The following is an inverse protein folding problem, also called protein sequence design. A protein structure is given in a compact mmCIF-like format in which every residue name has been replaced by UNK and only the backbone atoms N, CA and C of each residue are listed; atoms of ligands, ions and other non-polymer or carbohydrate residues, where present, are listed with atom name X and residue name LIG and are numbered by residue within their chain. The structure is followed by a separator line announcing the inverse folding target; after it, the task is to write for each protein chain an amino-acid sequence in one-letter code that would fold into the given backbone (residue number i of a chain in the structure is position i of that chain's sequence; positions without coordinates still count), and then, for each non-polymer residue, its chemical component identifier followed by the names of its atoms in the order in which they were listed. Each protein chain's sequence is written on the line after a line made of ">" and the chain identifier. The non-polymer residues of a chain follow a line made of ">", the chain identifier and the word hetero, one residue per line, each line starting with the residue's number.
data_IF_432770726121
#
_entry.id   IF_432770726121
#
_cell.length_a   1.000
_cell.length_b   1.000
_cell.length_c   1.000
_cell.angle_alpha   90.00
_cell.angle_beta   90.00
_cell.angle_gamma   90.00
#
_symmetry.space_group_name_H-M   'P 1'
#
loop_
_entity.id
_entity.type
_entity.pdbx_description
1 polymer ?
#
# COMPACT_ATOMS: atom_id res chain seq x y z
N UNK A 1 -46.09 21.25 35.70
CA UNK A 1 -44.90 20.32 35.90
C UNK A 1 -44.02 21.02 36.21
N UNK A 2 -43.88 21.36 37.36
CA UNK A 2 -42.38 21.79 38.07
C UNK A 2 -41.40 20.89 38.61
N UNK A 3 -39.92 21.06 38.20
CA UNK A 3 -38.85 20.82 39.14
C UNK A 3 -38.40 19.59 38.54
N UNK A 4 -37.02 19.55 37.94
CA UNK A 4 -35.80 19.75 39.10
C UNK A 4 -34.77 20.52 38.26
N UNK A 5 -33.97 21.39 38.29
CA UNK A 5 -32.86 22.02 38.25
C UNK A 5 -31.83 21.84 39.41
N UNK A 6 -31.38 20.03 38.90
CA UNK A 6 -30.18 20.05 40.29
C UNK A 6 -28.86 20.14 39.69
N UNK A 7 -28.30 21.24 39.64
CA UNK A 7 -26.78 21.66 39.71
C UNK A 7 -26.36 20.86 40.99
N UNK A 8 -25.63 20.09 40.23
CA UNK A 8 -24.79 19.43 41.18
C UNK A 8 -23.43 20.28 41.44
N UNK A 9 -23.37 21.29 41.82
CA UNK A 9 -21.86 21.95 42.24
C UNK A 9 -21.16 20.70 43.04
N UNK A 10 -20.17 20.32 41.95
CA UNK A 10 -18.98 19.56 42.35
C UNK A 10 -17.97 20.36 42.87
N UNK A 11 -18.08 20.85 44.33
CA UNK A 11 -16.87 21.28 44.72
C UNK A 11 -15.73 20.85 44.56
N UNK A 12 -14.98 21.25 43.03
CA UNK A 12 -13.26 20.52 42.80
C UNK A 12 -12.61 21.62 44.19
N UNK A 13 -11.94 20.17 44.88
CA UNK A 13 -10.90 20.79 45.67
C UNK A 13 -10.00 21.29 44.98
N UNK A 14 -9.30 22.85 45.14
CA UNK A 14 -8.66 23.41 44.50
C UNK A 14 -7.48 23.04 45.33
N UNK A 15 -6.06 22.05 43.97
CA UNK A 15 -5.12 21.29 44.69
C UNK A 15 -4.44 22.69 45.04
N UNK A 16 -3.94 23.92 44.37
CA UNK A 16 -3.35 24.92 45.00
C UNK A 16 -3.73 25.59 46.68
N UNK A 17 -5.16 25.04 47.05
CA UNK A 17 -5.87 25.63 48.72
C UNK A 17 -5.03 24.16 49.29
N UNK A 18 -4.62 23.12 48.97
CA UNK A 18 -4.25 22.28 49.80
C UNK A 18 -2.76 22.20 50.00
N UNK A 19 -2.47 22.87 48.68
CA UNK A 19 -0.56 22.84 48.50
C UNK A 19 -0.51 23.94 50.09
N UNK A 20 -1.26 25.29 49.58
CA UNK A 20 -0.72 26.41 50.66
C UNK A 20 -1.39 25.73 52.21
N UNK A 21 -1.84 25.03 52.46
CA UNK A 21 -2.30 24.82 53.76
C UNK A 21 -1.05 23.76 54.27
N UNK A 22 -0.36 22.70 53.48
CA UNK A 22 0.62 21.66 54.03
C UNK A 22 1.59 22.69 54.01
N UNK A 23 1.74 24.34 53.29
CA UNK A 23 2.95 25.09 53.05
C UNK A 23 2.88 26.02 54.41
N UNK A 24 1.32 25.66 55.16
CA UNK A 24 1.64 26.75 56.47
C UNK A 24 1.81 25.72 58.02
N UNK A 25 2.04 24.74 57.79
CA UNK A 25 1.78 23.60 58.87
C UNK A 25 3.66 23.08 58.86
N UNK A 26 4.45 23.22 57.67
CA UNK A 26 6.02 23.13 57.87
C UNK A 26 6.58 24.28 57.33
N UNK A 27 8.09 24.89 57.97
CA UNK A 27 8.17 26.16 57.45
C UNK A 27 9.88 25.34 56.30
N UNK A 28 9.45 24.16 55.96
CA UNK A 28 10.62 23.71 54.89
C UNK A 28 10.01 23.63 53.94
N UNK A 29 8.48 23.20 53.80
CA UNK A 29 7.72 23.16 52.68
C UNK A 29 7.14 24.19 52.13
N UNK A 30 7.08 25.81 52.73
CA UNK A 30 7.06 26.71 52.66
C UNK A 30 8.31 27.38 51.52
N UNK A 31 9.51 26.77 52.04
CA UNK A 31 10.89 27.10 51.41
C UNK A 31 10.77 26.25 49.85
N UNK A 32 10.30 25.12 49.90
CA UNK A 32 9.97 24.12 48.36
C UNK A 32 9.15 24.68 47.70
N UNK A 33 8.11 25.16 48.62
CA UNK A 33 7.17 25.49 47.78
C UNK A 33 7.32 27.28 47.01
N UNK A 34 8.14 27.67 47.74
CA UNK A 34 8.70 29.06 46.88
C UNK A 34 10.03 28.70 46.01
N UNK A 35 10.54 27.52 46.44
CA UNK A 35 11.21 27.61 45.08
C UNK A 35 10.89 27.04 43.70
N UNK A 36 9.81 26.26 44.02
CA UNK A 36 9.11 25.71 42.75
C UNK A 36 8.17 26.72 42.11
N UNK A 37 7.62 27.82 42.60
CA UNK A 37 7.09 28.99 42.35
C UNK A 37 8.17 29.69 41.46
N UNK A 38 9.77 30.39 42.25
CA UNK A 38 10.08 30.77 41.54
C UNK A 38 10.80 30.11 40.02
N UNK A 39 10.77 28.90 40.43
CA UNK A 39 11.19 28.33 38.91
C UNK A 39 9.96 28.39 37.74
N UNK A 40 8.37 28.68 38.41
CA UNK A 40 7.64 28.81 37.68
C UNK A 40 7.15 30.15 36.97
N UNK A 41 7.88 31.16 37.90
CA UNK A 41 8.09 32.61 37.34
C UNK A 41 9.15 33.33 37.31
N UNK A 42 10.50 32.52 37.18
CA UNK A 42 10.95 32.42 35.46
C UNK A 42 10.45 32.23 34.59
N UNK A 43 10.10 32.95 33.96
CA UNK A 43 9.54 32.90 32.30
C UNK A 43 10.49 31.53 31.81
N UNK A 44 10.28 30.39 31.51
CA UNK A 44 11.10 29.83 30.39
C UNK A 44 10.53 30.26 28.76
N UNK A 45 11.28 31.46 28.57
CA UNK A 45 11.35 32.39 27.59
C UNK A 45 12.53 31.99 26.76
N UNK A 46 13.50 30.58 27.01
CA UNK A 46 13.41 30.55 25.90
C UNK A 46 12.66 30.13 25.17
N UNK A 47 12.14 30.67 23.98
CA UNK A 47 11.45 29.76 22.76
C UNK A 47 12.92 29.93 22.11
N UNK A 48 13.44 28.53 22.42
CA UNK A 48 14.87 28.06 21.59
C UNK A 48 14.94 28.69 20.40
N UNK A 49 15.66 29.74 19.81
CA UNK A 49 16.19 30.11 18.72
C UNK A 49 15.97 28.54 17.95
N UNK A 50 15.72 28.42 16.71
CA UNK A 50 14.90 27.03 16.00
C UNK A 50 16.25 26.13 16.40
N UNK A 51 16.56 25.11 16.34
CA UNK A 51 17.99 24.15 16.70
C UNK A 51 17.82 24.18 15.24
N UNK A 52 19.52 24.18 14.69
CA UNK A 52 19.79 23.69 13.75
C UNK A 52 19.26 21.71 13.01
N UNK A 53 18.88 21.15 14.50
CA UNK A 53 18.27 20.57 14.51
C UNK A 53 16.96 20.05 13.85
N UNK A 54 15.92 20.81 13.91
CA UNK A 54 14.63 21.17 13.19
C UNK A 54 15.09 21.59 11.95
N UNK A 55 15.59 22.42 11.21
CA UNK A 55 15.86 22.46 10.23
C UNK A 55 16.33 20.87 9.15
N UNK A 56 17.29 20.66 9.94
CA UNK A 56 17.39 19.60 9.69
C UNK A 56 16.84 17.95 9.32
N UNK A 57 15.47 18.00 10.82
CA UNK A 57 14.63 17.36 10.92
C UNK A 57 13.46 17.25 9.29
N UNK A 58 13.33 18.60 8.95
CA UNK A 58 12.24 19.27 8.14
C UNK A 58 12.83 18.72 6.77
N UNK A 59 14.29 18.87 6.51
CA UNK A 59 14.80 18.49 5.34
C UNK A 59 14.90 16.90 4.60
N UNK A 60 15.20 15.89 5.98
CA UNK A 60 14.99 14.58 6.13
C UNK A 60 13.63 14.01 5.68
N UNK A 61 12.68 14.49 6.32
CA UNK A 61 10.83 14.27 6.01
C UNK A 61 10.76 14.57 4.76
N UNK A 62 10.77 15.64 3.99
CA UNK A 62 10.55 16.01 2.64
C UNK A 62 11.31 15.07 1.79
N UNK A 63 12.58 14.33 2.38
CA UNK A 63 13.74 13.79 1.24
C UNK A 63 12.70 12.35 1.58
N UNK A 64 12.55 12.06 2.45
CA UNK A 64 11.32 10.34 2.89
C UNK A 64 10.23 10.88 2.49
N UNK A 65 9.56 12.04 2.08
CA UNK A 65 8.13 11.47 1.57
C UNK A 65 8.67 11.53 -0.24
N UNK A 66 9.37 12.71 -0.43
CA UNK A 66 9.67 12.26 -1.86
C UNK A 66 10.29 10.94 -2.17
N UNK A 67 11.07 10.79 -1.49
CA UNK A 67 11.23 8.99 -2.04
C UNK A 67 10.10 7.94 -1.63
N UNK A 68 9.07 8.07 -0.30
CA UNK A 68 8.36 7.14 -0.94
C UNK A 68 7.00 7.35 -1.49
N UNK A 69 6.83 8.80 -2.02
CA UNK A 69 6.35 9.21 -3.72
C UNK A 69 6.78 8.49 -4.64
N UNK A 70 8.17 8.57 -4.93
CA UNK A 70 8.85 7.18 -6.03
C UNK A 70 8.44 5.92 -5.80
N UNK A 71 9.00 5.61 -4.81
CA UNK A 71 8.22 4.19 -4.65
C UNK A 71 7.01 3.72 -4.84
N UNK A 72 6.40 4.76 -4.20
CA UNK A 72 4.84 4.39 -4.71
C UNK A 72 4.35 3.93 -6.39
N UNK A 73 4.83 5.03 -6.84
CA UNK A 73 5.03 5.37 -7.91
C UNK A 73 5.72 4.09 -9.11
N UNK A 74 6.84 3.95 -8.69
CA UNK A 74 7.63 2.30 -8.71
C UNK A 74 6.60 1.10 -9.16
N UNK A 75 6.15 1.17 -8.21
CA UNK A 75 5.40 -0.24 -7.63
C UNK A 75 4.08 -0.27 -8.52
N UNK A 76 3.35 0.92 -8.47
CA UNK A 76 2.25 1.14 -9.57
C UNK A 76 2.43 0.67 -10.73
N UNK A 77 3.91 0.83 -11.28
CA UNK A 77 4.30 1.14 -12.63
C UNK A 77 4.56 -0.60 -12.58
N UNK A 78 5.16 -0.72 -11.96
CA UNK A 78 5.73 -2.80 -12.01
C UNK A 78 3.99 -3.73 -11.76
N UNK A 79 3.63 -3.18 -11.45
CA UNK A 79 2.04 -3.91 -11.18
C UNK A 79 1.25 -4.12 -12.70
N UNK A 80 1.63 -2.53 -13.23
CA UNK A 80 0.56 -2.53 -14.48
C UNK A 80 1.07 -3.44 -15.63
N UNK A 81 2.45 -3.19 -15.61
CA UNK A 81 3.49 -3.76 -16.74
C UNK A 81 3.06 -5.44 -15.98
N UNK A 82 3.42 -6.11 -14.91
CA UNK A 82 3.05 -7.45 -14.83
C UNK A 82 1.34 -8.06 -15.44
N UNK A 83 0.94 -7.34 -14.73
CA UNK A 83 -0.72 -7.18 -15.51
C UNK A 83 -1.08 -7.64 -16.98
N UNK A 84 -0.04 -6.59 -18.06
CA UNK A 84 0.09 -6.46 -19.48
C UNK A 84 0.74 -7.49 -20.00
N UNK A 85 1.78 -7.90 -18.77
CA UNK A 85 2.39 -9.40 -19.55
C UNK A 85 1.69 -10.80 -19.31
N UNK A 86 0.89 -10.99 -18.41
CA UNK A 86 -0.01 -11.68 -18.08
C UNK A 86 -0.99 -12.40 -18.96
N UNK A 87 -1.74 -10.75 -19.36
CA UNK A 87 -2.74 -10.38 -20.26
C UNK A 87 -2.02 -10.88 -21.86
N UNK A 88 -0.92 -10.49 -21.85
CA UNK A 88 -0.30 -11.04 -23.24
C UNK A 88 0.11 -12.29 -23.46
N UNK A 89 0.95 -12.73 -22.21
CA UNK A 89 0.51 -14.05 -22.12
C UNK A 89 -0.30 -15.13 -22.47
N UNK A 90 -1.46 -14.70 -21.99
CA UNK A 90 -2.81 -15.36 -21.70
C UNK A 90 -3.01 -15.39 -23.46
N UNK A 91 -2.93 -14.41 -24.06
CA UNK A 91 -3.85 -14.23 -25.25
C UNK A 91 -2.24 -14.72 -26.29
N UNK A 92 -1.77 -15.06 -26.03
CA UNK A 92 -0.45 -16.14 -27.03
C UNK A 92 -0.66 -17.16 -26.49
N UNK A 93 -0.86 -17.73 -25.45
CA UNK A 93 -1.25 -19.53 -24.98
C UNK A 93 -2.62 -19.44 -25.59
N UNK A 94 -3.62 -18.68 -26.04
CA UNK A 94 -4.85 -19.08 -26.48
C UNK A 94 -4.60 -18.68 -28.00
N UNK A 95 -4.00 -18.17 -28.37
CA UNK A 95 -3.40 -18.01 -30.13
C UNK A 95 -2.79 -19.15 -30.40
N UNK A 96 -2.01 -19.74 -29.16
CA UNK A 96 -1.59 -20.95 -29.37
C UNK A 96 -2.33 -21.99 -29.70
N UNK A 97 -3.31 -22.01 -28.91
CA UNK A 97 -4.28 -23.67 -28.66
C UNK A 97 -5.41 -23.14 -30.28
N UNK A 98 -5.46 -22.21 -30.76
CA UNK A 98 -6.48 -22.00 -31.85
C UNK A 98 -5.77 -22.54 -33.08
N UNK A 99 -4.32 -22.55 -32.68
CA UNK A 99 -3.12 -22.95 -33.89
C UNK A 99 -2.93 -24.61 -33.85
N UNK A 100 -2.82 -25.26 -32.68
CA UNK A 100 -2.01 -26.62 -32.60
C UNK A 100 -0.98 -26.04 -32.07
N UNK A 101 -0.74 -25.43 -31.70
CA UNK A 101 0.91 -25.17 -31.43
C UNK A 101 1.15 -25.28 -29.87
N UNK A 102 2.45 -25.21 -29.08
CA UNK A 102 3.15 -25.67 -27.77
C UNK A 102 2.33 -23.77 -27.14
N UNK A 103 1.67 -23.84 -25.94
CA UNK A 103 1.60 -22.59 -25.48
C UNK A 103 2.53 -21.95 -24.48
N UNK A 104 3.97 -22.39 -24.47
CA UNK A 104 4.74 -21.95 -23.70
C UNK A 104 6.02 -21.75 -24.63
N UNK A 105 6.49 -22.60 -25.82
CA UNK A 105 7.74 -22.38 -26.44
C UNK A 105 7.63 -22.38 -28.00
N UNK A 106 6.33 -22.08 -28.40
CA UNK A 106 5.66 -22.16 -29.77
C UNK A 106 6.83 -23.19 -30.72
N UNK A 107 7.77 -23.99 -30.32
CA UNK A 107 8.40 -24.92 -31.33
C UNK A 107 9.95 -24.20 -31.21
N UNK A 108 10.25 -22.90 -30.72
CA UNK A 108 11.49 -22.49 -30.28
C UNK A 108 12.68 -23.09 -29.64
N UNK A 109 12.01 -23.22 -28.55
CA UNK A 109 12.66 -24.00 -27.55
C UNK A 109 12.86 -25.50 -27.40
N UNK A 110 14.17 -26.33 -27.81
CA UNK A 110 14.28 -27.84 -27.78
C UNK A 110 14.16 -28.59 -26.52
N UNK A 111 14.36 -28.03 -25.25
CA UNK A 111 14.10 -28.43 -23.88
C UNK A 111 13.01 -27.97 -23.70
N UNK A 112 11.74 -27.55 -24.33
CA UNK A 112 10.76 -27.94 -23.90
C UNK A 112 10.31 -28.89 -22.91
N UNK A 113 9.98 -29.20 -22.08
CA UNK A 113 9.10 -30.04 -20.82
C UNK A 113 7.73 -30.11 -21.57
N UNK A 114 6.83 -29.14 -22.46
CA UNK A 114 5.84 -29.77 -22.84
C UNK A 114 5.61 -30.55 -24.18
N UNK A 115 6.56 -29.66 -25.13
CA UNK A 115 6.79 -30.17 -26.74
C UNK A 115 7.73 -30.85 -27.02
N UNK A 116 8.66 -30.40 -26.60
CA UNK A 116 10.45 -31.20 -27.02
C UNK A 116 10.48 -30.44 -28.20
N UNK A 117 10.55 -29.15 -28.37
CA UNK A 117 11.27 -28.78 -29.62
C UNK A 117 10.16 -28.87 -30.60
N UNK A 118 8.84 -29.56 -30.68
CA UNK A 118 8.19 -30.08 -31.83
C UNK A 118 7.25 -28.81 -31.85
N UNK A 119 6.89 -28.14 -31.38
CA UNK A 119 5.33 -27.40 -30.51
C UNK A 119 5.37 -26.45 -32.18
N UNK A 120 5.59 -26.59 -33.00
CA UNK A 120 4.99 -25.11 -34.06
C UNK A 120 3.43 -25.30 -34.39
N UNK A 121 2.72 -24.47 -35.03
CA UNK A 121 1.46 -24.45 -35.05
C UNK A 121 0.95 -25.55 -36.50
N UNK A 122 0.34 -26.82 -36.13
CA UNK A 122 -0.21 -28.14 -36.53
C UNK A 122 0.17 -28.91 -36.25
N UNK A 123 0.85 -28.79 -35.03
CA UNK A 123 1.68 -30.01 -34.46
C UNK A 123 0.69 -30.38 -33.48
N UNK A 124 -0.23 -30.20 -33.20
CA UNK A 124 -1.86 -30.61 -32.43
C UNK A 124 -2.43 -30.60 -33.19
N UNK A 125 -3.80 -31.58 -32.91
CA UNK A 125 -5.32 -30.30 -33.60
C UNK A 125 -5.39 -29.32 -32.85
N UNK A 126 -5.85 -27.82 -33.87
CA UNK A 126 -6.35 -27.13 -33.01
C UNK A 126 -7.55 -27.12 -32.08
N UNK A 127 -7.82 -26.08 -30.83
CA UNK A 127 -8.88 -26.34 -30.00
C UNK A 127 -9.83 -25.42 -30.64
N UNK A 128 -11.43 -26.44 -31.29
CA UNK A 128 -12.32 -26.14 -31.98
C UNK A 128 -13.03 -24.88 -31.34
N UNK A 129 -13.05 -24.51 -30.15
CA UNK A 129 -14.19 -23.47 -29.19
C UNK A 129 -12.97 -22.23 -29.56
N UNK A 130 -12.04 -22.25 -29.55
CA UNK A 130 -10.93 -20.81 -29.58
C UNK A 130 -10.55 -20.54 -30.92
N UNK A 131 -10.48 -21.51 -31.38
CA UNK A 131 -10.43 -21.65 -33.03
C UNK A 131 -11.71 -20.69 -33.82
N UNK A 132 -12.54 -20.94 -33.26
CA UNK A 132 -13.86 -19.95 -33.75
C UNK A 132 -13.98 -18.65 -33.32
N UNK A 133 -13.80 -19.05 -31.53
CA UNK A 133 -13.60 -17.32 -31.20
C UNK A 133 -12.80 -16.57 -31.66
N UNK A 134 -11.52 -16.85 -32.39
CA UNK A 134 -10.46 -15.89 -32.52
C UNK A 134 -10.38 -15.86 -34.05
N UNK A 135 -10.92 -16.51 -34.95
CA UNK A 135 -11.02 -17.02 -36.22
C UNK A 135 -12.11 -16.46 -37.23
N UNK A 136 -13.57 -17.09 -35.95
CA UNK A 136 -14.79 -17.01 -36.96
C UNK A 136 -15.36 -18.76 -36.92
N UNK A 137 -16.31 -19.36 -37.31
CA UNK A 137 -16.62 -20.12 -37.45
C UNK A 137 -16.76 -20.39 -39.23
N UNK A 138 -15.60 -22.06 -38.92
CA UNK A 138 -15.42 -22.67 -40.24
C UNK A 138 -16.40 -23.00 -40.94
N UNK A 139 -16.87 -22.52 -42.36
CA UNK A 139 -17.94 -23.24 -42.67
C UNK A 139 -17.28 -24.85 -42.85
N UNK A 140 -18.33 -25.86 -42.87
CA UNK A 140 -18.19 -27.26 -42.65
C UNK A 140 -17.53 -27.99 -43.91
N UNK A 141 -18.18 -27.08 -45.38
CA UNK A 141 -17.46 -27.55 -46.79
C UNK A 141 -16.12 -27.41 -46.68
N UNK A 142 -15.01 -26.77 -45.70
CA UNK A 142 -13.79 -26.79 -45.65
C UNK A 142 -13.13 -27.46 -45.04
N UNK A 143 -13.46 -28.09 -44.21
CA UNK A 143 -13.65 -29.37 -42.92
C UNK A 143 -13.46 -30.63 -43.44
N UNK A 144 -14.34 -30.68 -44.62
CA UNK A 144 -15.07 -32.25 -45.11
C UNK A 144 -13.59 -32.45 -46.41
N UNK A 145 -13.44 -31.52 -46.74
CA UNK A 145 -12.16 -31.46 -48.03
C UNK A 145 -10.62 -31.52 -47.64
N UNK A 146 -10.58 -31.24 -45.71
CA UNK A 146 -9.17 -31.91 -45.23
C UNK A 146 -8.95 -33.25 -45.09
N UNK A 147 -10.22 -33.79 -44.74
CA UNK A 147 -10.24 -35.19 -44.40
C UNK A 147 -9.95 -36.22 -45.20
N UNK A 148 -10.14 -35.88 -46.26
CA UNK A 148 -10.29 -36.56 -48.03
C UNK A 148 -8.73 -37.30 -48.23
N UNK A 149 -7.88 -36.88 -47.69
CA UNK A 149 -6.17 -37.15 -48.41
C UNK A 149 -5.83 -38.32 -46.95
#
# INVERSE_FOLDING_TARGET
>A
MQVFDAAASAATLDPAAMMQEFAAGDPRMAALVEMMQAQRAQPCNDVAAPDERDELIVEMSARLDAAEARLTKMTRIARQLHEAGRAASQRLSNLAAALGACGLCWGDDPACLGCRGRGRPGMVRPDPQIRAELFGAQSPAREAAMHSH
#
